data_IF_275013045602
#
_entry.id   IF_275013045602
#
_cell.length_a   1.000
_cell.length_b   1.000
_cell.length_c   1.000
_cell.angle_alpha   90.00
_cell.angle_beta   90.00
_cell.angle_gamma   90.00
#
_symmetry.space_group_name_H-M   'P 1'
#
loop_
_entity.id
_entity.type
_entity.pdbx_description
1 polymer ?
#
# COMPACT_ATOMS: atom_id res chain seq x y z
N UNK A 1 11.91 3.15 -36.06
CA UNK A 1 10.65 2.50 -36.11
C UNK A 1 10.55 1.07 -34.37
N UNK A 2 9.95 1.29 -33.37
CA UNK A 2 10.28 0.43 -32.37
C UNK A 2 10.03 -0.90 -32.76
N UNK A 3 11.02 -1.62 -32.42
CA UNK A 3 10.96 -2.78 -32.63
C UNK A 3 9.80 -3.83 -31.51
N UNK A 4 8.63 -4.21 -32.84
CA UNK A 4 8.03 -5.13 -32.49
C UNK A 4 8.41 -6.42 -32.62
N UNK A 5 8.21 -7.07 -30.97
CA UNK A 5 8.95 -8.35 -31.43
C UNK A 5 8.34 -9.15 -31.74
N UNK A 6 8.82 -10.04 -32.08
CA UNK A 6 8.72 -11.14 -32.88
C UNK A 6 7.60 -12.09 -32.25
N UNK A 7 6.29 -12.40 -32.46
CA UNK A 7 5.23 -13.26 -31.67
C UNK A 7 5.74 -13.96 -30.77
N UNK A 8 6.57 -14.95 -31.15
CA UNK A 8 7.91 -16.07 -30.64
C UNK A 8 8.91 -15.23 -29.39
N UNK A 9 9.25 -14.67 -30.03
CA UNK A 9 10.03 -13.61 -28.66
C UNK A 9 9.32 -12.74 -27.37
N UNK A 10 7.68 -13.15 -27.98
CA UNK A 10 7.11 -12.51 -26.94
C UNK A 10 6.16 -13.37 -26.04
N UNK A 11 6.17 -14.55 -26.68
CA UNK A 11 5.64 -15.45 -26.25
C UNK A 11 6.81 -16.48 -25.07
N UNK A 12 7.70 -16.29 -25.36
CA UNK A 12 8.83 -16.82 -24.70
C UNK A 12 9.17 -16.03 -23.57
N UNK A 13 9.69 -14.63 -23.47
CA UNK A 13 9.07 -13.72 -22.63
C UNK A 13 8.52 -14.24 -21.33
N UNK A 14 6.50 -14.58 -22.36
CA UNK A 14 5.73 -14.60 -21.19
C UNK A 14 5.70 -16.20 -20.64
N UNK A 15 6.52 -17.09 -20.98
CA UNK A 15 6.48 -17.89 -20.22
C UNK A 15 7.54 -18.25 -19.03
N UNK A 16 8.71 -17.79 -19.48
CA UNK A 16 9.53 -17.19 -18.39
C UNK A 16 9.08 -16.63 -17.40
N UNK A 17 8.19 -15.37 -17.67
CA UNK A 17 7.17 -14.38 -16.74
C UNK A 17 7.00 -15.48 -15.67
N UNK A 18 5.69 -16.53 -16.62
CA UNK A 18 4.89 -17.49 -15.86
C UNK A 18 5.57 -17.97 -14.67
N UNK A 19 6.76 -19.05 -15.33
CA UNK A 19 7.63 -19.64 -14.21
C UNK A 19 7.92 -18.96 -13.23
N UNK A 20 8.48 -17.43 -13.45
CA UNK A 20 9.22 -16.76 -12.37
C UNK A 20 7.51 -16.16 -11.43
N UNK A 21 6.90 -16.34 -11.69
CA UNK A 21 5.76 -15.85 -11.08
C UNK A 21 4.65 -17.05 -10.52
N UNK A 22 5.26 -18.35 -10.75
CA UNK A 22 4.41 -19.45 -10.50
C UNK A 22 2.70 -19.35 -11.25
N UNK A 23 2.69 -18.87 -12.52
CA UNK A 23 1.49 -18.26 -12.81
C UNK A 23 1.20 -19.57 -13.79
N UNK A 24 -0.72 -20.15 -13.65
CA UNK A 24 -1.29 -21.02 -13.97
C UNK A 24 -2.48 -21.05 -14.85
N UNK A 25 -2.92 -21.27 -15.40
CA UNK A 25 -4.57 -20.92 -16.20
C UNK A 25 -5.51 -21.84 -16.43
N UNK A 26 -6.62 -21.89 -16.65
CA UNK A 26 -7.78 -23.07 -16.21
C UNK A 26 -7.39 -23.90 -17.76
N UNK A 27 -7.22 -23.23 -18.84
CA UNK A 27 -7.62 -23.18 -20.18
C UNK A 27 -6.45 -22.14 -21.28
N UNK A 28 -6.09 -22.96 -22.19
CA UNK A 28 -5.45 -22.50 -23.21
C UNK A 28 -6.16 -21.10 -24.05
N UNK A 29 -7.57 -21.06 -23.96
CA UNK A 29 -8.15 -19.93 -23.80
C UNK A 29 -7.86 -19.07 -22.85
N UNK A 30 -7.87 -18.67 -21.50
CA UNK A 30 -7.39 -18.00 -20.39
C UNK A 30 -5.88 -17.89 -20.63
N UNK A 31 -5.21 -18.61 -20.77
CA UNK A 31 -3.60 -18.28 -21.39
C UNK A 31 -3.45 -17.42 -22.12
N UNK A 32 -3.92 -17.51 -23.39
CA UNK A 32 -3.85 -16.88 -24.22
C UNK A 32 -4.41 -15.14 -24.41
N UNK A 33 -5.59 -15.04 -23.50
CA UNK A 33 -6.17 -13.88 -23.19
C UNK A 33 -5.27 -13.19 -22.16
N UNK A 34 -3.87 -13.90 -21.06
CA UNK A 34 -3.39 -13.39 -20.13
C UNK A 34 -2.08 -13.23 -21.39
N UNK A 35 -1.68 -13.74 -21.80
CA UNK A 35 -0.82 -13.08 -23.01
C UNK A 35 -1.02 -12.49 -23.65
N UNK A 36 -2.35 -11.94 -24.31
CA UNK A 36 -2.35 -10.73 -24.92
C UNK A 36 -1.98 -9.55 -24.05
N UNK A 37 -2.63 -9.51 -22.41
CA UNK A 37 -2.84 -8.28 -21.62
C UNK A 37 -0.77 -7.86 -21.30
N UNK A 38 -0.34 -9.47 -21.08
CA UNK A 38 1.28 -9.30 -20.60
C UNK A 38 1.78 -8.71 -21.66
N UNK A 39 1.56 -8.74 -22.81
CA UNK A 39 2.36 -8.16 -23.78
C UNK A 39 2.18 -6.48 -24.13
N UNK A 40 0.45 -6.36 -24.09
CA UNK A 40 0.20 -4.78 -24.20
C UNK A 40 0.91 -4.11 -22.84
N UNK A 41 1.02 -4.73 -21.68
CA UNK A 41 1.43 -3.94 -20.19
C UNK A 41 2.84 -4.08 -20.39
N UNK A 42 3.53 -5.03 -21.11
CA UNK A 42 4.67 -5.46 -21.59
C UNK A 42 5.21 -3.89 -22.70
N UNK A 43 4.83 -3.69 -23.69
CA UNK A 43 4.54 -1.93 -24.34
C UNK A 43 4.17 -1.66 -23.69
N UNK A 44 3.28 -1.15 -23.28
CA UNK A 44 3.17 0.33 -22.00
C UNK A 44 4.11 0.56 -21.22
N UNK A 45 5.06 -0.22 -20.49
CA UNK A 45 6.22 -0.71 -19.40
C UNK A 45 7.18 0.25 -20.43
N UNK A 46 7.37 -0.75 -21.67
CA UNK A 46 8.43 -0.17 -22.98
C UNK A 46 8.39 1.60 -23.37
N UNK A 47 6.91 1.79 -23.41
CA UNK A 47 6.56 2.87 -24.43
C UNK A 47 7.21 4.21 -22.70
N UNK A 48 6.68 3.98 -21.17
CA UNK A 48 6.70 4.73 -20.76
C UNK A 48 8.89 5.26 -20.15
N UNK A 49 9.13 4.10 -20.44
CA UNK A 49 10.83 3.71 -20.19
C UNK A 49 11.04 5.10 -21.08
N UNK A 50 10.64 4.92 -22.40
CA UNK A 50 11.04 5.58 -23.72
C UNK A 50 11.06 7.24 -23.58
N UNK A 51 9.78 7.23 -23.41
CA UNK A 51 9.23 9.01 -23.08
C UNK A 51 10.02 9.58 -21.71
N UNK A 52 10.14 8.59 -20.33
CA UNK A 52 10.85 9.13 -19.32
C UNK A 52 12.45 9.70 -19.85
N UNK A 53 12.93 8.78 -20.60
CA UNK A 53 14.29 9.19 -20.55
C UNK A 53 14.82 10.39 -21.87
N UNK A 54 13.40 10.80 -22.69
CA UNK A 54 13.41 11.69 -23.59
C UNK A 54 13.36 12.88 -23.00
N UNK A 55 12.94 13.01 -21.61
CA UNK A 55 12.37 14.50 -20.90
C UNK A 55 13.49 14.89 -20.67
N UNK A 56 14.78 15.14 -20.56
CA UNK A 56 16.23 15.41 -20.44
C UNK A 56 16.56 16.18 -21.56
N UNK A 57 16.12 17.38 -22.06
CA UNK A 57 16.48 18.14 -22.91
C UNK A 57 16.60 19.56 -21.89
N UNK A 58 17.76 19.86 -21.78
CA UNK A 58 18.74 21.40 -21.69
C UNK A 58 18.26 22.28 -22.84
N UNK A 59 17.32 23.54 -22.29
CA UNK A 59 17.25 23.80 -23.49
C UNK A 59 15.80 24.90 -23.75
N UNK A 60 15.03 25.09 -22.77
CA UNK A 60 13.41 25.89 -22.68
C UNK A 60 12.78 25.91 -21.91
N UNK A 61 12.29 27.39 -21.92
CA UNK A 61 11.04 27.68 -20.46
C UNK A 61 9.77 26.42 -19.92
N UNK A 62 9.83 25.62 -19.87
CA UNK A 62 8.89 24.74 -19.38
C UNK A 62 9.20 24.12 -18.23
N UNK A 63 8.15 24.27 -17.51
CA UNK A 63 8.59 23.69 -15.63
C UNK A 63 8.76 22.00 -16.12
N UNK A 64 9.82 21.61 -15.76
CA UNK A 64 10.27 20.02 -16.25
C UNK A 64 10.48 19.90 -14.91
N UNK A 65 9.13 18.86 -14.72
CA UNK A 65 8.88 17.93 -13.12
C UNK A 65 10.28 16.83 -13.97
N UNK A 66 10.83 17.16 -13.06
CA UNK A 66 11.91 15.65 -12.97
C UNK A 66 11.07 14.57 -12.29
N UNK A 67 10.33 13.56 -13.08
CA UNK A 67 10.06 12.34 -12.87
C UNK A 67 11.06 11.23 -12.62
N UNK A 68 11.51 11.07 -11.21
CA UNK A 68 12.22 9.79 -10.90
C UNK A 68 11.50 8.39 -11.00
N UNK A 69 10.17 8.41 -11.49
CA UNK A 69 8.80 7.32 -11.18
C UNK A 69 9.77 6.12 -12.08
N UNK A 70 9.88 5.04 -11.85
CA UNK A 70 10.21 4.09 -12.55
C UNK A 70 8.90 3.12 -12.49
N UNK A 71 8.30 2.38 -13.64
CA UNK A 71 7.83 0.81 -13.94
C UNK A 71 8.70 0.12 -13.81
N UNK A 72 8.04 -1.10 -14.29
CA UNK A 72 9.05 -2.26 -14.42
C UNK A 72 7.84 -3.61 -14.53
N UNK A 73 8.02 -5.08 -15.05
CA UNK A 73 7.12 -6.29 -15.60
C UNK A 73 7.07 -6.56 -13.72
N UNK A 74 6.14 -6.89 -13.46
CA UNK A 74 5.98 -7.47 -12.36
C UNK A 74 4.93 -8.16 -12.24
N UNK A 75 4.49 -9.10 -11.10
CA UNK A 75 3.80 -10.58 -10.84
C UNK A 75 1.95 -9.69 -11.59
N UNK A 76 1.77 -9.02 -11.38
CA UNK A 76 0.42 -8.15 -11.83
C UNK A 76 0.57 -8.44 -13.56
N UNK A 77 1.79 -8.71 -14.54
CA UNK A 77 2.21 -8.87 -15.70
C UNK A 77 0.97 -8.90 -16.51
N UNK A 78 0.12 -9.98 -16.16
CA UNK A 78 -1.50 -10.21 -16.78
C UNK A 78 -2.57 -9.98 -16.47
N UNK A 79 -2.56 -8.77 -16.01
CA UNK A 79 -3.85 -8.46 -15.52
C UNK A 79 -3.98 -6.97 -15.91
N UNK A 80 -5.22 -6.48 -16.19
CA UNK A 80 -5.73 -4.90 -16.07
C UNK A 80 -5.54 -3.98 -14.98
N UNK A 81 -5.42 -2.98 -14.82
CA UNK A 81 -5.55 -2.39 -13.81
C UNK A 81 -7.01 -2.79 -12.69
N UNK A 82 -7.93 -2.34 -13.93
CA UNK A 82 -9.21 -3.04 -12.85
C UNK A 82 -9.34 -4.25 -12.64
N UNK A 83 -8.73 -5.25 -12.82
CA UNK A 83 -8.57 -6.61 -12.23
C UNK A 83 -7.73 -6.30 -10.96
N UNK A 84 -6.33 -5.23 -11.11
CA UNK A 84 -5.83 -5.29 -9.88
C UNK A 84 -6.52 -4.78 -9.03
N UNK A 85 -7.37 -3.33 -9.13
CA UNK A 85 -8.15 -3.00 -8.21
C UNK A 85 -9.21 -4.20 -7.70
N UNK A 86 -10.09 -4.62 -8.56
CA UNK A 86 -10.67 -5.57 -7.85
C UNK A 86 -10.24 -6.94 -7.45
N UNK A 87 -8.85 -7.28 -7.41
CA UNK A 87 -8.78 -8.88 -6.39
C UNK A 87 -7.59 -8.23 -5.54
N UNK A 88 -6.78 -6.93 -5.42
CA UNK A 88 -5.62 -6.86 -4.52
C UNK A 88 -5.86 -5.69 -4.37
N UNK A 89 -6.71 -4.63 -4.16
CA UNK A 89 -7.36 -3.93 -3.39
C UNK A 89 -8.83 -4.08 -2.13
N UNK A 90 -9.23 -2.98 -1.44
CA UNK A 90 -10.48 -3.61 -0.56
C UNK A 90 -10.78 -2.35 0.76
N UNK A 91 -10.53 -1.57 0.08
CA UNK A 91 -11.14 -0.28 0.69
C UNK A 91 -12.36 0.24 0.69
N UNK A 92 -13.31 -0.48 1.50
CA UNK A 92 -14.66 -0.57 1.46
C UNK A 92 -15.53 0.92 2.32
N UNK A 93 -15.70 1.99 1.23
CA UNK A 93 -16.49 3.10 2.09
C UNK A 93 -17.47 3.06 2.45
N UNK A 94 -18.80 1.84 2.49
CA UNK A 94 -19.85 1.70 2.84
C UNK A 94 -20.05 1.86 4.55
N UNK A 95 -20.58 2.75 4.69
CA UNK A 95 -20.69 2.90 6.04
C UNK A 95 -20.04 3.52 7.21
N UNK A 96 -18.67 4.47 5.89
CA UNK A 96 -17.79 5.21 6.94
C UNK A 96 -17.83 6.38 7.12
N UNK A 97 -17.93 6.54 8.34
CA UNK A 97 -17.56 8.01 9.32
C UNK A 97 -16.49 8.50 9.94
N UNK A 98 -16.31 9.56 9.02
CA UNK A 98 -14.77 10.32 9.46
C UNK A 98 -14.45 10.63 11.36
N UNK A 99 -13.80 9.77 11.88
CA UNK A 99 -13.38 10.25 13.51
C UNK A 99 -13.24 11.14 13.57
N UNK A 100 -13.64 12.05 14.85
CA UNK A 100 -13.05 12.87 14.87
C UNK A 100 -11.57 13.17 15.46
N UNK A 101 -11.24 14.18 13.89
CA UNK A 101 -9.55 14.49 13.98
C UNK A 101 -9.15 14.86 15.45
N UNK A 102 -8.09 14.54 15.89
CA UNK A 102 -7.58 14.60 17.56
C UNK A 102 -5.96 15.48 16.70
N UNK A 103 -6.11 16.81 16.70
CA UNK A 103 -5.06 17.67 16.43
C UNK A 103 -3.77 17.13 17.15
N UNK A 104 -2.91 17.41 16.43
CA UNK A 104 -1.42 16.94 17.26
C UNK A 104 -0.58 18.39 17.25
N UNK A 105 -0.07 19.33 18.46
CA UNK A 105 0.38 20.87 18.60
C UNK A 105 1.29 20.59 17.50
N UNK A 106 0.99 22.10 16.41
CA UNK A 106 1.69 22.69 15.50
C UNK A 106 3.50 22.33 15.44
N UNK A 107 3.61 23.37 16.81
CA UNK A 107 5.19 23.89 17.27
C UNK A 107 5.57 22.03 17.74
N UNK A 108 4.76 20.94 17.93
CA UNK A 108 5.68 19.62 18.01
C UNK A 108 7.00 19.94 17.65
N UNK A 109 7.59 18.93 17.53
CA UNK A 109 9.24 18.90 16.57
C UNK A 109 9.03 17.97 15.81
N UNK A 110 9.49 17.62 14.70
CA UNK A 110 9.89 15.97 13.76
C UNK A 110 11.04 16.08 13.25
N UNK A 111 11.46 15.14 13.10
CA UNK A 111 12.62 14.95 12.21
C UNK A 111 12.61 15.53 10.46
N UNK A 112 13.54 16.08 9.81
CA UNK A 112 13.44 15.99 8.47
C UNK A 112 13.43 14.44 8.00
N UNK A 113 13.37 13.19 8.41
CA UNK A 113 13.41 11.95 7.82
C UNK A 113 13.08 11.17 9.18
N UNK A 114 11.84 10.15 8.50
CA UNK A 114 11.59 9.24 9.73
C UNK A 114 12.04 8.28 8.81
N UNK A 115 12.17 7.00 9.48
CA UNK A 115 12.20 5.74 8.57
C UNK A 115 12.04 4.14 9.74
N UNK A 116 11.13 4.13 10.22
CA UNK A 116 10.47 3.37 11.29
C UNK A 116 11.30 2.09 10.77
N UNK A 117 11.88 1.46 9.25
CA UNK A 117 12.21 0.26 9.01
C UNK A 117 13.94 0.33 9.42
N UNK A 118 14.39 1.61 9.43
CA UNK A 118 15.81 1.49 9.96
C UNK A 118 15.60 1.43 11.77
N UNK A 119 14.50 1.35 12.34
CA UNK A 119 14.35 1.62 13.70
C UNK A 119 14.13 0.16 14.42
N UNK A 120 14.00 -0.96 13.39
CA UNK A 120 13.48 -1.94 13.50
C UNK A 120 11.90 -2.14 13.93
N UNK A 121 11.52 -1.11 13.68
CA UNK A 121 9.65 -0.82 13.85
C UNK A 121 8.63 -1.20 12.13
N UNK A 122 9.39 -2.09 11.59
CA UNK A 122 8.12 -2.80 10.85
C UNK A 122 8.59 -4.14 10.11
N UNK A 123 8.01 -4.96 10.29
CA UNK A 123 7.91 -6.29 9.74
C UNK A 123 7.99 -6.23 8.62
N UNK A 124 8.54 -7.69 7.77
CA UNK A 124 8.85 -7.58 6.16
C UNK A 124 7.67 -7.41 5.42
N UNK A 125 7.36 -7.58 4.51
CA UNK A 125 6.66 -7.33 3.05
C UNK A 125 5.86 -8.78 2.95
N UNK A 126 4.76 -8.48 3.31
CA UNK A 126 3.54 -9.87 3.31
C UNK A 126 3.08 -9.47 1.88
N UNK A 127 2.21 -11.07 1.43
CA UNK A 127 1.40 -10.95 0.07
C UNK A 127 -0.04 -11.57 0.34
N UNK A 128 -1.14 -10.10 0.10
CA UNK A 128 -2.29 -10.53 0.97
C UNK A 128 -3.00 -11.34 -0.83
N UNK A 129 -2.73 -12.23 -1.26
CA UNK A 129 -3.00 -12.53 -2.69
C UNK A 129 -4.34 -12.18 -3.15
N UNK A 130 -5.85 -12.73 -3.64
CA UNK A 130 -6.44 -12.19 -4.12
C UNK A 130 -7.53 -12.07 -3.61
N UNK A 131 -7.29 -11.83 -2.01
CA UNK A 131 -8.65 -11.26 -1.06
C UNK A 131 -7.90 -9.88 -0.88
N UNK A 132 -8.86 -8.99 -0.79
CA UNK A 132 -9.29 -7.63 -1.01
C UNK A 132 -9.14 -7.44 0.29
N UNK A 133 -7.71 -7.65 1.21
CA UNK A 133 -7.69 -7.43 2.42
C UNK A 133 -6.75 -6.51 2.84
N UNK A 134 -5.95 -5.78 2.08
CA UNK A 134 -5.44 -4.40 2.74
C UNK A 134 -5.73 -3.56 3.39
N UNK A 135 -7.07 -3.44 3.95
CA UNK A 135 -7.12 -3.06 5.17
C UNK A 135 -6.83 -3.44 6.64
N UNK A 136 -6.82 -4.87 6.69
CA UNK A 136 -6.31 -5.88 7.61
C UNK A 136 -4.54 -5.70 8.05
N UNK A 137 -3.92 -5.80 6.65
CA UNK A 137 -2.67 -6.01 6.24
C UNK A 137 -2.37 -4.38 6.84
N UNK A 138 -2.58 -2.92 6.70
CA UNK A 138 -2.28 -1.57 6.88
C UNK A 138 -2.00 -1.45 8.34
N UNK A 139 -3.58 -1.45 8.83
CA UNK A 139 -3.87 -2.12 10.19
C UNK A 139 -2.91 -2.84 11.35
N UNK A 140 -2.87 -3.98 10.53
CA UNK A 140 -1.71 -4.88 11.57
C UNK A 140 -0.63 -4.01 11.33
N UNK A 141 0.03 -3.67 10.35
CA UNK A 141 1.35 -3.20 10.36
C UNK A 141 1.81 -1.86 10.74
N UNK A 142 0.67 -1.40 11.26
CA UNK A 142 0.50 0.20 11.91
C UNK A 142 0.49 -0.36 13.51
N UNK A 143 -0.04 -1.45 14.01
CA UNK A 143 0.25 -2.03 15.49
C UNK A 143 0.91 -2.59 15.44
N UNK A 144 1.86 -3.46 14.81
CA UNK A 144 3.61 -4.05 14.52
C UNK A 144 3.92 -2.93 15.48
N UNK A 145 3.83 -2.05 14.58
CA UNK A 145 5.36 -0.16 14.61
C UNK A 145 4.88 0.24 16.12
N UNK A 146 3.49 0.27 16.33
CA UNK A 146 3.92 0.97 17.70
C UNK A 146 3.42 -0.10 19.10
N UNK A 147 3.97 -1.54 18.78
CA UNK A 147 4.47 -2.02 20.12
C UNK A 147 5.55 -2.00 20.08
N UNK A 148 6.55 -2.38 18.97
CA UNK A 148 7.69 -2.10 18.86
C UNK A 148 8.44 -0.72 19.93
N UNK A 149 8.00 0.15 18.97
CA UNK A 149 8.25 1.59 19.73
C UNK A 149 7.86 1.68 21.43
N UNK A 150 6.80 1.11 21.52
CA UNK A 150 6.41 0.94 23.31
C UNK A 150 7.01 0.32 24.06
N UNK A 151 6.97 -1.38 24.14
CA UNK A 151 7.28 -2.26 24.62
C UNK A 151 9.08 -2.83 24.26
N UNK A 152 9.49 -2.49 22.81
CA UNK A 152 11.00 -2.85 22.54
C UNK A 152 10.42 -4.01 21.58
N UNK A 153 9.38 -5.08 21.30
CA UNK A 153 8.96 -6.34 20.73
C UNK A 153 8.59 -6.11 19.52
N UNK A 154 9.20 -6.23 18.08
CA UNK A 154 8.73 -6.70 16.79
C UNK A 154 7.80 -8.09 16.86
N UNK A 155 6.67 -8.24 17.12
CA UNK A 155 6.01 -9.05 16.42
C UNK A 155 5.58 -9.43 15.38
N UNK A 156 4.74 -10.30 14.41
CA UNK A 156 4.51 -10.12 13.44
C UNK A 156 3.00 -11.23 13.64
N UNK A 157 1.99 -9.60 13.59
CA UNK A 157 0.68 -10.02 13.55
C UNK A 157 -0.47 -10.72 12.78
N UNK A 158 -1.59 -11.24 13.31
CA UNK A 158 -2.41 -12.08 12.22
C UNK A 158 -3.10 -10.92 11.68
N UNK A 159 -3.23 -10.79 10.29
CA UNK A 159 -4.05 -10.27 9.87
C UNK A 159 -5.10 -11.05 9.27
N UNK A 160 -5.14 -12.46 9.38
CA UNK A 160 -6.79 -13.31 9.05
C UNK A 160 -7.53 -13.38 10.71
N UNK A 161 -6.66 -12.98 11.60
CA UNK A 161 -7.75 -12.44 12.68
C UNK A 161 -8.78 -11.55 12.34
N UNK A 162 -8.49 -10.38 11.77
CA UNK A 162 -9.16 -9.22 11.25
C UNK A 162 -10.48 -9.49 10.33
N UNK A 163 -9.77 -10.44 8.92
CA UNK A 163 -10.64 -10.70 8.33
C UNK A 163 -11.49 -11.88 8.78
N UNK A 164 -11.19 -12.67 9.53
CA UNK A 164 -12.59 -13.68 9.88
C UNK A 164 -13.30 -13.22 10.87
N UNK A 165 -13.01 -11.93 11.75
CA UNK A 165 -13.24 -11.63 12.82
C UNK A 165 -14.14 -10.25 13.06
N UNK A 166 -13.74 -8.82 12.21
CA UNK A 166 -14.03 -7.62 12.25
C UNK A 166 -15.59 -7.82 10.93
N UNK A 167 -16.52 -7.85 12.20
CA UNK A 167 -18.19 -7.69 11.08
C UNK A 167 -18.50 -6.76 10.89
N UNK A 168 -17.09 -5.21 11.07
CA UNK A 168 -17.49 -3.82 10.53
C UNK A 168 -16.92 -3.86 8.96
N UNK A 169 -16.99 -5.04 8.43
CA UNK A 169 -15.71 -5.15 7.24
C UNK A 169 -16.63 -7.25 6.53
N UNK A 170 -16.07 -7.15 5.48
CA UNK A 170 -16.37 -7.92 4.43
C UNK A 170 -15.44 -8.80 4.09
N UNK A 171 -14.54 -9.18 5.38
CA UNK A 171 -13.29 -10.20 5.41
C UNK A 171 -12.40 -9.62 3.66
N UNK A 172 -12.70 -10.69 2.83
CA UNK A 172 -12.01 -10.68 1.04
C UNK A 172 -12.80 -9.69 0.46
N UNK A 173 -14.54 -9.19 0.83
CA UNK A 173 -15.06 -8.24 0.32
C UNK A 173 -14.50 -7.03 0.27
N UNK A 174 -13.45 -6.89 1.28
CA UNK A 174 -13.19 -5.27 1.58
C UNK A 174 -13.68 -4.79 2.67
N UNK A 175 -12.74 -3.92 3.08
CA UNK A 175 -13.32 -3.38 4.78
C UNK A 175 -12.27 -2.19 4.78
N UNK A 176 -12.44 -1.87 6.43
CA UNK A 176 -11.53 -0.63 6.71
C UNK A 176 -11.11 -0.48 7.87
N UNK A 177 -9.82 0.23 8.44
CA UNK A 177 -8.74 -0.26 9.02
C UNK A 177 -9.43 0.14 10.25
N UNK A 178 -10.18 1.96 10.43
CA UNK A 178 -10.91 1.92 11.67
C UNK A 178 -11.89 1.17 12.66
N UNK A 179 -12.41 -0.18 12.14
CA UNK A 179 -13.34 -1.47 12.66
C UNK A 179 -12.02 -2.15 12.98
N UNK A 180 -11.04 -2.22 12.16
CA UNK A 180 -10.08 -3.05 12.52
C UNK A 180 -9.34 -3.04 13.47
N UNK A 181 -9.28 -1.65 14.15
CA UNK A 181 -8.74 -0.70 14.75
C UNK A 181 -9.01 -1.04 16.33
N UNK A 182 -10.90 -0.82 15.88
CA UNK A 182 -11.59 -0.82 17.06
C UNK A 182 -11.98 -2.06 17.72
N UNK A 183 -12.05 -3.47 16.51
CA UNK A 183 -12.08 -4.58 16.87
C UNK A 183 -10.95 -5.19 17.88
N UNK A 184 -9.47 -4.74 17.66
CA UNK A 184 -8.49 -4.95 18.68
C UNK A 184 -8.71 -4.66 19.70
N UNK A 185 -9.20 -2.83 19.76
CA UNK A 185 -9.29 -2.46 21.05
C UNK A 185 -10.51 -3.28 21.60
N UNK A 186 -11.46 -3.55 21.52
CA UNK A 186 -12.87 -4.20 22.10
C UNK A 186 -12.36 -5.23 22.74
N UNK A 187 -11.64 -6.07 22.14
CA UNK A 187 -11.07 -7.57 22.44
C UNK A 187 -9.93 -7.63 23.68
N UNK A 188 -9.06 -6.28 23.29
CA UNK A 188 -8.07 -6.27 24.20
C UNK A 188 -6.29 -6.41 23.82
N UNK A 189 -6.58 -7.30 22.69
CA UNK A 189 -5.58 -7.47 21.56
C UNK A 189 -5.52 -8.50 20.32
N UNK A 190 -4.56 -8.74 19.91
CA UNK A 190 -4.48 -9.41 18.53
C UNK A 190 -3.44 -10.33 18.55
N UNK A 191 -3.60 -11.19 18.24
CA UNK A 191 -2.98 -12.67 17.88
C UNK A 191 -1.49 -12.74 17.54
N UNK A 192 -0.25 -13.35 17.22
CA UNK A 192 0.34 -13.58 16.07
C UNK A 192 0.19 -14.23 15.09
N UNK A 193 0.61 -13.50 13.73
CA UNK A 193 1.10 -14.68 12.21
C UNK A 193 1.43 -15.81 12.51
N UNK A 194 1.90 -16.43 13.39
CA UNK A 194 2.20 -17.77 13.82
C UNK A 194 1.01 -18.81 14.64
N UNK A 195 0.05 -18.08 15.37
CA UNK A 195 -0.67 -18.71 15.84
C UNK A 195 -1.82 -18.49 14.98
N UNK A 196 -2.43 -17.57 14.25
CA UNK A 196 -3.46 -17.42 13.42
C UNK A 196 -2.79 -16.90 12.02
N UNK A 197 -2.21 -18.13 10.74
CA UNK A 197 -1.49 -18.10 9.91
C UNK A 197 -2.50 -17.56 8.43
N UNK A 198 -1.94 -16.68 7.62
CA UNK A 198 -2.68 -15.97 6.66
C UNK A 198 -3.26 -16.87 5.82
N UNK A 199 -4.27 -17.31 5.38
CA UNK A 199 -5.26 -17.78 4.59
C UNK A 199 -5.73 -17.69 2.84
N UNK A 200 -5.74 -15.93 2.74
CA UNK A 200 -6.33 -15.53 1.99
C UNK A 200 -7.78 -15.61 1.29
N UNK A 201 -8.48 -16.24 2.28
CA UNK A 201 -9.86 -16.26 2.18
C UNK A 201 -10.97 -16.00 3.43
N UNK A 202 -12.05 -15.91 3.48
CA UNK A 202 -12.70 -15.37 4.39
C UNK A 202 -13.42 -17.05 5.25
N UNK A 203 -12.51 -17.07 6.56
CA UNK A 203 -12.56 -18.22 6.90
C UNK A 203 -14.14 -17.81 8.12
N UNK A 204 -13.71 -18.85 9.16
CA UNK A 204 -14.58 -18.54 10.45
C UNK A 204 -13.99 -18.09 12.23
N UNK A 205 -14.28 -16.73 11.97
CA UNK A 205 -13.86 -16.21 13.53
C UNK A 205 -13.63 -17.82 14.49
N UNK A 206 -12.09 -17.84 15.16
CA UNK A 206 -12.28 -19.18 15.86
C UNK A 206 -11.85 -18.34 17.63
N UNK A 207 -12.93 -17.92 17.89
CA UNK A 207 -13.10 -16.49 19.17
C UNK A 207 -12.40 -17.80 20.41
N UNK A 208 -12.63 -19.12 20.52
CA UNK A 208 -12.07 -19.83 21.81
C UNK A 208 -11.07 -19.58 21.87
N UNK A 209 -10.20 -19.87 20.49
CA UNK A 209 -8.48 -19.94 20.52
C UNK A 209 -8.05 -18.42 20.85
N UNK A 210 -8.97 -17.24 20.83
CA UNK A 210 -8.13 -16.01 20.69
C UNK A 210 -8.32 -15.10 21.96
N UNK A 211 -9.37 -15.32 22.88
CA UNK A 211 -9.99 -14.82 23.98
C UNK A 211 -8.32 -14.84 25.21
N UNK A 212 -7.28 -15.32 24.81
CA UNK A 212 -6.34 -15.04 26.06
C UNK A 212 -4.75 -15.15 25.31
N UNK A 213 -4.98 -15.14 23.98
CA UNK A 213 -3.49 -15.06 23.18
C UNK A 213 -3.43 -14.09 22.29
N UNK A 214 -3.00 -12.65 23.44
CA UNK A 214 -2.73 -11.73 22.83
C UNK A 214 -1.01 -11.00 22.56
N UNK A 215 -0.52 -10.86 20.94
CA UNK A 215 0.49 -10.56 21.52
C UNK A 215 0.82 -9.08 21.16
N UNK A 216 0.35 -7.97 20.56
CA UNK A 216 -0.07 -6.74 21.46
C UNK A 216 -1.57 -6.16 21.24
N UNK A 217 -1.87 -4.99 21.98
CA UNK A 217 -3.18 -4.63 22.42
C UNK A 217 -2.97 -2.53 21.94
N UNK A 218 -4.42 -2.57 21.73
CA UNK A 218 -4.28 -1.36 21.05
C UNK A 218 -5.70 -0.75 22.36
N UNK A 219 -5.87 0.68 22.44
CA UNK A 219 -7.01 1.26 23.65
C UNK A 219 -7.76 1.47 22.77
N UNK A 220 -7.63 2.07 21.36
CA UNK A 220 -8.59 2.58 20.59
C UNK A 220 -7.70 3.04 19.35
N UNK A 221 -8.01 4.00 18.48
CA UNK A 221 -7.29 4.82 17.43
C UNK A 221 -7.62 6.54 17.76
N UNK A 222 -6.59 6.92 17.04
CA UNK A 222 -7.09 8.36 16.90
C UNK A 222 -7.08 8.71 15.18
N UNK A 223 -8.16 9.60 14.99
CA UNK A 223 -7.84 10.16 13.35
C UNK A 223 -7.05 11.47 13.10
N UNK A 224 -5.86 11.56 11.91
CA UNK A 224 -5.25 12.71 12.04
C UNK A 224 -6.07 13.80 11.31
N UNK A 225 -6.01 14.85 11.58
CA UNK A 225 -6.96 15.73 10.90
C UNK A 225 -6.88 15.96 9.04
N UNK A 226 -8.09 15.52 8.34
CA UNK A 226 -7.68 15.32 6.79
C UNK A 226 -7.26 16.51 6.44
N UNK A 227 -7.23 15.94 5.19
CA UNK A 227 -6.32 17.06 4.07
C UNK A 227 -5.03 17.55 4.92
N UNK A 228 -4.40 17.32 5.59
CA UNK A 228 -3.03 18.23 6.36
C UNK A 228 -1.83 17.20 6.49
N UNK A 229 -0.70 17.19 5.94
CA UNK A 229 0.39 16.55 5.50
C UNK A 229 1.48 16.59 6.31
N UNK A 230 1.23 18.26 7.21
CA UNK A 230 2.08 18.61 8.45
C UNK A 230 1.01 17.49 9.57
N UNK A 231 0.42 17.31 9.65
CA UNK A 231 -0.45 16.86 10.88
C UNK A 231 -0.33 15.39 10.65
N UNK A 232 0.39 14.77 9.36
CA UNK A 232 0.29 13.36 9.24
C UNK A 232 1.58 13.37 9.35
N UNK A 233 2.60 14.02 9.03
CA UNK A 233 3.80 13.89 8.89
C UNK A 233 4.48 13.64 10.70
N UNK A 234 3.36 14.67 11.46
CA UNK A 234 3.56 15.18 13.48
C UNK A 234 3.54 13.30 14.14
N UNK A 235 2.02 13.08 13.23
CA UNK A 235 1.58 11.70 13.67
C UNK A 235 2.70 10.39 13.41
N UNK A 236 3.67 10.17 12.03
CA UNK A 236 4.27 9.41 11.42
C UNK A 236 5.84 9.69 11.84
N UNK A 237 6.25 10.40 12.75
CA UNK A 237 7.35 10.91 13.42
C UNK A 237 6.92 10.41 14.53
N UNK A 238 6.00 9.89 15.22
CA UNK A 238 5.69 9.10 16.25
C UNK A 238 5.66 7.41 16.23
N UNK A 239 4.87 7.34 15.38
CA UNK A 239 4.65 5.85 14.96
C UNK A 239 4.10 5.86 13.18
N UNK A 240 4.14 4.69 12.88
CA UNK A 240 3.67 4.24 11.86
C UNK A 240 1.85 4.63 11.53
N UNK A 241 1.38 5.18 10.86
CA UNK A 241 0.15 5.95 10.32
C UNK A 241 -0.36 5.03 9.22
N UNK A 242 -1.78 4.50 9.50
CA UNK A 242 -2.08 4.00 8.26
C UNK A 242 -2.75 4.53 7.33
N UNK A 243 -3.10 4.88 6.09
CA UNK A 243 -3.65 5.90 4.65
C UNK A 243 -4.36 4.90 3.71
N UNK A 244 -5.50 5.80 3.40
CA UNK A 244 -6.07 4.90 2.22
C UNK A 244 -5.25 5.94 1.13
N UNK A 245 -5.17 5.22 -0.49
CA UNK A 245 -4.84 5.79 -2.05
C UNK A 245 -5.60 5.21 -2.78
N UNK A 246 -5.32 5.99 -3.76
CA UNK A 246 -6.10 5.54 -5.32
C UNK A 246 -4.64 5.07 -5.88
N UNK A 247 -4.97 3.60 -5.88
CA UNK A 247 -4.21 2.34 -6.51
C UNK A 247 -4.85 2.25 -8.06
N UNK A 248 -5.52 2.64 -8.87
CA UNK A 248 -5.89 2.42 -9.83
C UNK A 248 -5.09 2.68 -11.30
N UNK A 249 -4.05 3.53 -11.15
CA UNK A 249 -3.47 3.83 -11.99
C UNK A 249 -2.03 2.55 -12.38
N UNK A 250 -2.19 2.32 -13.79
CA UNK A 250 -0.67 1.23 -14.60
C UNK A 250 0.06 1.73 -13.80
N UNK A 251 0.92 3.10 -13.71
CA UNK A 251 2.45 3.56 -13.53
C UNK A 251 2.47 2.97 -11.55
N UNK A 252 1.06 2.79 -11.03
CA UNK A 252 1.37 2.57 -9.40
C UNK A 252 1.07 0.84 -9.84
N UNK A 253 0.19 0.35 -10.66
CA UNK A 253 0.40 -1.22 -10.85
C UNK A 253 1.79 -2.06 -10.85
N UNK A 254 2.28 -1.03 -11.67
CA UNK A 254 3.82 -1.22 -12.50
C UNK A 254 5.10 -0.71 -12.00
N UNK A 255 4.22 0.23 -10.46
CA UNK A 255 5.15 1.11 -9.85
C UNK A 255 6.95 -0.05 -9.67
N UNK A 256 8.22 0.50 -9.61
CA UNK A 256 9.39 -0.13 -9.45
C UNK A 256 10.17 0.97 -8.42
N UNK A 257 10.34 2.44 -8.83
CA UNK A 257 10.44 2.79 -7.66
C UNK A 257 10.97 4.54 -8.50
N UNK A 258 11.32 4.98 -7.22
CA UNK A 258 11.62 6.58 -7.85
C UNK A 258 10.21 7.43 -6.65
N UNK A 259 10.58 8.83 -6.73
CA UNK A 259 8.86 9.51 -6.09
C UNK A 259 7.89 9.12 -6.76
N UNK A 260 6.51 8.34 -6.86
CA UNK A 260 5.41 8.49 -7.36
C UNK A 260 4.65 10.02 -7.27
N UNK A 261 3.78 10.59 -8.37
CA UNK A 261 3.28 11.63 -8.01
C UNK A 261 2.02 11.78 -8.81
N UNK A 262 1.57 10.11 -9.20
CA UNK A 262 0.64 10.24 -10.25
C UNK A 262 0.68 9.44 -11.34
N UNK A 263 0.04 9.23 -12.52
CA UNK A 263 -1.58 10.29 -12.15
C UNK A 263 -2.07 9.14 -11.35
N UNK A 264 -3.35 9.47 -10.21
CA UNK A 264 -3.96 8.98 -9.43
C UNK A 264 -4.95 10.24 -8.80
N UNK A 265 -5.98 9.70 -8.51
CA UNK A 265 -7.03 10.51 -8.07
C UNK A 265 -6.53 10.94 -6.58
N UNK A 266 -6.99 12.37 -6.19
CA UNK A 266 -6.86 13.25 -5.13
C UNK A 266 -8.27 13.44 -4.53
N UNK A 267 -9.34 12.50 -4.93
CA UNK A 267 -10.62 11.99 -4.33
C UNK A 267 -10.83 11.59 -3.89
N UNK A 268 -11.25 11.65 -2.17
CA UNK A 268 -11.91 10.47 -1.11
C UNK A 268 -12.35 10.12 -1.58
N UNK A 269 -13.28 10.21 -2.48
CA UNK A 269 -14.32 8.65 -2.92
C UNK A 269 -13.71 7.87 -4.27
N UNK A 270 -12.21 8.01 -4.37
CA UNK A 270 -11.85 7.27 -5.44
C UNK A 270 -10.61 6.54 -4.67
N UNK A 271 -9.92 6.56 -3.76
CA UNK A 271 -9.53 5.76 -2.90
C UNK A 271 -9.96 4.55 -2.43
N UNK A 272 -9.19 3.33 -2.90
CA UNK A 272 -9.86 2.22 -2.65
C UNK A 272 -8.73 1.19 -2.21
N UNK A 273 -7.18 1.65 -2.44
CA UNK A 273 -6.33 0.61 -1.68
C UNK A 273 -5.68 1.36 -0.19
N UNK A 274 -5.30 0.66 0.89
CA UNK A 274 -5.41 0.65 1.92
C UNK A 274 -3.48 0.70 2.82
N UNK A 275 -3.14 1.45 2.84
CA UNK A 275 -1.37 1.04 3.24
C UNK A 275 -0.98 1.75 4.23
N UNK A 276 0.36 1.55 5.16
CA UNK A 276 1.00 1.79 6.20
C UNK A 276 2.14 2.96 5.72
N UNK A 277 2.17 4.33 5.90
CA UNK A 277 3.10 4.94 5.86
C UNK A 277 4.23 4.99 7.27
N UNK A 278 5.13 4.11 7.05
CA UNK A 278 6.25 3.93 7.55
C UNK A 278 7.53 5.29 8.06
N UNK A 279 7.30 6.26 7.20
CA UNK A 279 8.23 7.24 7.41
C UNK A 279 8.02 8.12 6.07
N UNK A 280 9.11 8.74 6.13
CA UNK A 280 9.30 10.47 5.47
C UNK A 280 10.15 10.61 5.02
N UNK A 281 11.11 11.24 4.14
CA UNK A 281 12.22 12.14 4.16
C UNK A 281 12.04 13.60 3.76
N UNK A 282 12.73 14.41 3.88
CA UNK A 282 12.72 15.41 3.65
C UNK A 282 14.39 16.18 2.78
N UNK A 283 14.43 15.39 1.94
CA UNK A 283 15.90 15.72 1.25
C UNK A 283 15.90 17.51 0.60
N UNK A 284 17.01 17.59 0.38
CA UNK A 284 17.33 18.78 0.04
C UNK A 284 17.14 19.56 -1.66
N UNK A 285 16.16 20.22 -1.52
CA UNK A 285 15.71 20.94 -2.98
C UNK A 285 14.22 20.38 -2.98
N UNK A 286 13.62 21.37 -4.10
CA UNK A 286 12.50 21.28 -4.41
C UNK A 286 12.04 19.83 -5.05
N UNK A 287 11.25 18.99 -4.79
CA UNK A 287 10.75 17.76 -5.48
C UNK A 287 10.87 16.75 -4.61
N UNK A 288 11.92 16.74 -3.39
CA UNK A 288 13.02 15.66 -2.89
C UNK A 288 11.79 15.20 -1.72
N UNK A 289 10.91 15.66 -1.26
CA UNK A 289 10.23 15.65 -0.32
C UNK A 289 9.53 13.95 -1.00
N UNK A 290 9.46 12.95 0.33
CA UNK A 290 8.20 11.79 0.12
C UNK A 290 7.74 11.03 1.12
N UNK A 291 6.65 10.47 1.44
CA UNK A 291 6.26 9.46 1.97
C UNK A 291 6.78 7.71 1.36
N UNK A 292 7.23 7.10 2.63
CA UNK A 292 7.38 5.62 2.87
C UNK A 292 6.51 5.07 2.85
N UNK A 293 5.43 4.64 2.11
CA UNK A 293 4.47 3.30 2.21
C UNK A 293 4.47 1.95 2.33
N UNK A 294 4.54 1.14 3.33
CA UNK A 294 4.42 0.09 3.06
C UNK A 294 3.33 -0.82 2.86
N UNK A 295 3.53 -1.39 1.21
CA UNK A 295 2.40 -2.34 0.63
C UNK A 295 1.95 -3.82 1.20
N UNK A 296 1.41 -4.20 0.81
CA UNK A 296 0.93 -5.83 0.87
C UNK A 296 0.80 -6.97 -0.14
N UNK A 297 1.71 -6.29 -1.52
CA UNK A 297 1.58 -6.49 -2.52
C UNK A 297 3.14 -7.92 -3.05
N UNK A 298 3.73 -8.41 -1.76
CA UNK A 298 5.19 -8.64 -2.11
C UNK A 298 6.45 -7.74 -2.45
N UNK A 299 7.21 -8.50 -1.75
CA UNK A 299 8.41 -7.77 -2.18
C UNK A 299 9.06 -7.65 -3.68
N UNK A 300 8.12 -8.70 -4.31
CA UNK A 300 8.49 -8.18 -6.07
C UNK A 300 7.77 -7.02 -6.40
N UNK A 301 7.20 -6.45 -5.73
CA UNK A 301 6.23 -5.50 -6.32
C UNK A 301 6.77 -3.56 -5.59
N UNK A 302 7.16 -2.99 -6.43
CA UNK A 302 7.66 -1.49 -5.92
C UNK A 302 9.14 -1.61 -5.62
N UNK A 303 10.02 -0.75 -4.83
CA UNK A 303 11.10 -0.73 -4.29
C UNK A 303 10.80 -1.67 -2.99
N UNK A 304 11.01 -3.23 -3.56
CA UNK A 304 11.12 -3.94 -2.22
C UNK A 304 9.68 -4.10 -1.78
N UNK A 305 8.13 -3.77 -2.22
CA UNK A 305 7.17 -3.89 -1.66
C UNK A 305 7.24 -2.61 -0.69
N UNK A 306 7.73 -1.53 -1.29
CA UNK A 306 7.74 0.17 -0.72
C UNK A 306 7.03 0.86 -1.85
N UNK A 307 6.62 1.95 -1.71
CA UNK A 307 6.20 2.90 -3.14
C UNK A 307 6.65 4.46 -2.31
N UNK A 308 7.54 4.98 -2.88
CA UNK A 308 7.49 6.34 -2.24
C UNK A 308 6.80 7.78 -2.84
N UNK A 309 5.72 8.08 -2.43
CA UNK A 309 4.43 8.52 -2.54
C UNK A 309 5.38 10.00 -2.50
N UNK A 310 4.99 11.55 -3.58
CA UNK A 310 5.72 12.15 -2.86
C UNK A 310 4.80 13.53 -1.83
N UNK A 311 5.38 14.11 -1.13
CA UNK A 311 5.12 14.91 -0.01
C UNK A 311 5.29 16.09 -0.29
N UNK A 312 4.18 16.88 0.32
CA UNK A 312 3.96 18.19 0.37
C UNK A 312 3.29 18.80 -1.08
N UNK A 313 2.70 17.87 -1.53
CA UNK A 313 1.98 18.36 -2.60
C UNK A 313 1.05 19.34 -2.71
N UNK A 314 0.71 20.40 -3.90
CA UNK A 314 -0.26 21.07 -3.93
C UNK A 314 -1.65 20.78 -3.65
N UNK A 315 -2.28 19.54 -3.59
CA UNK A 315 -3.13 19.09 -3.28
C UNK A 315 -3.24 19.10 -1.95
N UNK A 316 -4.30 19.50 -0.91
CA UNK A 316 -4.28 19.32 0.68
C UNK A 316 -4.57 17.98 0.75
N UNK A 317 -5.35 17.12 -0.33
CA UNK A 317 -6.04 15.97 0.20
C UNK A 317 -4.46 14.84 -0.27
N UNK A 318 -3.39 15.23 -0.47
CA UNK A 318 -1.88 14.37 -0.80
C UNK A 318 -1.98 14.02 -1.94
N UNK A 319 -0.73 13.04 -2.08
CA UNK A 319 -0.68 12.48 -3.55
C UNK A 319 -1.38 11.35 -3.29
N UNK A 320 -2.31 10.74 -4.57
CA UNK A 320 -3.12 9.98 -4.71
C UNK A 320 -4.29 9.74 -3.21
N UNK A 321 -4.46 10.86 -2.68
CA UNK A 321 -5.45 10.84 -1.77
C UNK A 321 -5.36 10.80 0.37
N UNK A 322 -3.55 10.30 0.22
CA UNK A 322 -3.17 9.84 1.46
C UNK A 322 -3.40 10.81 2.56
N UNK A 323 -3.98 11.79 2.93
CA UNK A 323 -4.40 12.71 3.72
C UNK A 323 -5.92 12.63 3.97
N UNK A 324 -6.54 11.99 3.27
CA UNK A 324 -7.98 12.48 3.26
C UNK A 324 -8.65 11.27 4.12
N UNK A 325 -8.00 10.10 4.80
CA UNK A 325 -8.34 9.26 6.14
C UNK A 325 -7.21 8.79 6.63
N UNK A 326 -6.50 9.26 7.64
CA UNK A 326 -5.37 8.71 8.22
C UNK A 326 -5.38 8.71 9.45
N UNK A 327 -5.48 7.04 9.70
CA UNK A 327 -5.44 6.97 11.20
C UNK A 327 -3.79 6.32 12.02
N UNK A 328 -3.75 6.08 12.83
CA UNK A 328 -3.21 5.70 14.07
C UNK A 328 -3.49 4.68 15.39
N UNK A 329 -3.08 3.63 15.55
CA UNK A 329 -3.42 3.04 16.73
C UNK A 329 -2.92 3.68 18.12
N UNK A 330 -3.81 3.55 19.28
CA UNK A 330 -3.37 3.95 20.18
C UNK A 330 -3.19 3.09 21.75
N UNK A 331 -2.64 3.46 22.35
CA UNK A 331 -1.87 2.36 23.70
C UNK A 331 -2.16 2.58 24.71
#
# INVERSE_FOLDING_TARGET
MPHRHSDSEARAKFSKWMIKYSKTYPSHKEEEKRFQIFNQNTNSIGAFASQTSTTVVVGGFRPQTRTTVRVGMNRFGDLTPAEVVEQFTGFNNTGFHAASPTPLPYHSWKPCCVDWRSSGAVTGVKFQGTCASCWAFAAVAAIEGMNKIRTGELVSLSEQELVDCDTGSNGCGGGRVDTALALVAARGGITSEAKYPYSGFNGKCDVDKLLFDHQASVKGFKAVPINNERQLALAVARQPVTVYIDASGFEFQFYSGGIYRGPCSADASRVNHAVTIVGYCEGPGKGNKYWIAKNSWSNDWGDQGYIYLAKDVPWSTGTCGLATSPFYPTA
#
